data_IF_879622628957
#
_entry.id   IF_879622628957
#
_cell.length_a   1.000
_cell.length_b   1.000
_cell.length_c   1.000
_cell.angle_alpha   90.00
_cell.angle_beta   90.00
_cell.angle_gamma   90.00
#
_symmetry.space_group_name_H-M   'P 1'
#
loop_
_entity.id
_entity.type
_entity.pdbx_description
1 polymer ?
#
# COMPACT_ATOMS: atom_id res chain seq x y z
N UNK A 1 25.81 1.72 -26.94
CA UNK A 1 25.00 2.76 -26.29
C UNK A 1 23.34 1.92 -25.97
N UNK A 2 22.93 1.83 -24.64
CA UNK A 2 21.97 1.22 -23.95
C UNK A 2 20.63 1.77 -24.53
N UNK A 3 20.09 1.21 -25.42
CA UNK A 3 18.70 1.69 -25.90
C UNK A 3 17.78 1.11 -24.90
N UNK A 4 17.77 1.29 -23.66
CA UNK A 4 16.72 1.47 -22.53
C UNK A 4 14.99 1.10 -23.51
N UNK A 5 14.29 0.07 -23.61
CA UNK A 5 13.30 0.15 -24.38
C UNK A 5 12.17 0.68 -23.92
N UNK A 6 11.77 2.15 -24.50
CA UNK A 6 10.72 2.88 -24.00
C UNK A 6 9.45 2.17 -24.65
N UNK A 7 8.65 1.18 -23.67
CA UNK A 7 7.73 0.18 -23.69
C UNK A 7 6.45 1.23 -24.06
N UNK A 8 5.42 0.96 -24.57
CA UNK A 8 3.92 1.38 -24.26
C UNK A 8 3.18 1.56 -23.09
N UNK A 9 3.67 0.59 -22.11
CA UNK A 9 3.62 0.76 -21.05
C UNK A 9 3.61 1.49 -20.04
N UNK A 10 5.05 2.03 -20.39
CA UNK A 10 5.81 3.02 -19.46
C UNK A 10 5.10 4.44 -19.78
N UNK A 11 4.99 4.85 -21.50
CA UNK A 11 3.88 6.06 -20.84
C UNK A 11 2.95 5.90 -20.53
N UNK A 12 1.74 4.80 -20.50
CA UNK A 12 1.02 4.95 -19.85
C UNK A 12 0.98 5.38 -18.35
N UNK A 13 1.83 4.42 -17.55
CA UNK A 13 2.21 4.49 -16.49
C UNK A 13 2.51 6.21 -15.94
N UNK A 14 3.17 6.56 -16.61
CA UNK A 14 3.86 8.31 -16.42
C UNK A 14 1.99 9.45 -16.41
N UNK A 15 1.33 8.97 -17.63
CA UNK A 15 0.41 9.80 -17.28
C UNK A 15 -0.28 8.98 -16.26
N UNK A 16 -0.64 8.03 -15.84
CA UNK A 16 -1.20 7.51 -14.67
C UNK A 16 -1.17 8.05 -12.96
N UNK A 17 0.38 8.32 -13.27
CA UNK A 17 1.32 9.14 -12.13
C UNK A 17 0.97 10.65 -12.33
N UNK A 18 0.61 11.14 -13.10
CA UNK A 18 0.24 12.53 -13.13
C UNK A 18 -1.18 12.67 -13.09
N UNK A 19 -1.99 12.00 -12.96
CA UNK A 19 -3.40 11.86 -13.08
C UNK A 19 -3.54 11.67 -11.52
N UNK A 20 -2.71 10.84 -11.11
CA UNK A 20 -2.73 10.39 -9.42
C UNK A 20 -2.45 11.51 -8.55
N UNK A 21 -1.24 11.88 -8.96
CA UNK A 21 -0.77 13.49 -7.99
C UNK A 21 -1.71 14.15 -8.16
N UNK A 22 -2.50 14.65 -9.25
CA UNK A 22 -3.32 15.44 -9.11
C UNK A 22 -4.71 14.99 -8.73
N UNK A 23 -5.10 14.61 -8.28
CA UNK A 23 -6.67 13.37 -7.96
C UNK A 23 -5.82 13.44 -5.94
N UNK A 24 -4.83 12.89 -5.56
CA UNK A 24 -4.64 12.86 -3.87
C UNK A 24 -4.60 14.26 -3.18
N UNK A 25 -4.48 15.22 -4.06
CA UNK A 25 -4.02 16.68 -3.20
C UNK A 25 -6.01 17.03 -2.79
N UNK A 26 -7.01 16.63 -3.53
CA UNK A 26 -8.14 16.96 -3.41
C UNK A 26 -9.21 16.08 -2.84
N UNK A 27 -8.85 14.64 -2.61
CA UNK A 27 -9.47 13.77 -2.23
C UNK A 27 -9.38 13.80 -0.86
N UNK A 28 -10.95 13.11 -0.12
CA UNK A 28 -10.37 12.80 1.25
C UNK A 28 -9.68 11.74 1.70
N UNK A 29 -9.25 11.15 3.02
CA UNK A 29 -7.89 10.69 3.51
C UNK A 29 -8.60 9.57 3.00
N UNK A 30 -9.42 8.90 2.92
CA UNK A 30 -9.81 7.63 2.39
C UNK A 30 -9.34 7.12 1.10
N UNK A 31 -9.85 7.97 -0.30
CA UNK A 31 -9.11 8.02 -1.09
C UNK A 31 -7.63 8.44 -1.56
N UNK A 32 -7.68 9.12 -0.54
CA UNK A 32 -6.17 9.60 -0.67
C UNK A 32 -5.20 8.47 -0.56
N UNK A 33 -5.55 7.51 0.42
CA UNK A 33 -4.76 6.31 0.66
C UNK A 33 -4.88 5.36 -0.02
N UNK A 34 -6.21 5.33 -1.35
CA UNK A 34 -6.29 4.28 -2.44
C UNK A 34 -5.20 4.77 -3.02
N UNK A 35 -4.93 6.16 -3.44
CA UNK A 35 -4.42 6.49 -4.56
C UNK A 35 -2.94 6.93 -4.96
N UNK A 36 -3.10 7.03 -3.46
CA UNK A 36 -1.07 7.10 -3.32
C UNK A 36 -0.83 5.19 -2.69
N UNK A 37 -1.36 4.45 -2.70
CA UNK A 37 -1.14 2.94 -2.78
C UNK A 37 -1.16 2.57 -4.24
N UNK A 38 -1.57 3.27 -5.14
CA UNK A 38 -1.46 2.97 -6.66
C UNK A 38 -0.21 3.77 -6.96
N UNK A 39 -0.02 5.10 -5.93
CA UNK A 39 0.80 5.74 -6.73
C UNK A 39 2.22 5.06 -6.72
N UNK A 40 2.58 4.27 -5.39
CA UNK A 40 3.43 3.46 -4.92
C UNK A 40 3.78 2.45 -5.82
N UNK A 41 2.90 1.55 -6.41
CA UNK A 41 3.11 0.76 -7.33
C UNK A 41 3.39 1.12 -9.18
N UNK A 42 3.27 2.44 -9.18
CA UNK A 42 3.11 2.94 -10.49
C UNK A 42 4.67 3.74 -10.43
N UNK A 43 4.62 3.93 -9.20
CA UNK A 43 6.52 4.71 -9.44
C UNK A 43 7.55 3.49 -9.04
N UNK A 44 7.25 2.54 -8.59
CA UNK A 44 8.29 1.27 -8.17
C UNK A 44 8.47 0.51 -9.95
N UNK A 45 7.12 0.42 -10.53
CA UNK A 45 7.44 0.24 -12.01
C UNK A 45 8.18 1.19 -13.02
N UNK A 46 8.13 2.26 -12.46
CA UNK A 46 8.88 3.21 -13.25
C UNK A 46 10.40 3.61 -13.04
N UNK A 47 10.82 2.29 -11.57
CA UNK A 47 11.85 2.30 -11.08
C UNK A 47 12.21 3.31 -10.19
N UNK A 48 11.22 4.39 -9.98
CA UNK A 48 11.21 5.61 -9.47
C UNK A 48 11.19 4.92 -7.81
N UNK A 49 11.66 4.92 -6.88
CA UNK A 49 11.90 3.69 -5.76
C UNK A 49 11.77 4.79 -4.56
N UNK A 50 12.09 6.03 -4.38
CA UNK A 50 11.80 6.98 -3.60
C UNK A 50 10.78 7.02 -3.78
N UNK A 51 10.21 7.55 -4.92
CA UNK A 51 8.45 8.25 -5.19
C UNK A 51 7.63 7.37 -4.62
N UNK A 52 8.40 6.11 -4.83
CA UNK A 52 7.17 4.83 -4.50
C UNK A 52 7.49 4.60 -2.74
N UNK A 53 8.21 4.86 -2.09
CA UNK A 53 8.27 4.49 -0.86
C UNK A 53 7.57 5.80 -0.32
N UNK A 54 7.65 6.64 -0.56
CA UNK A 54 6.79 8.18 -0.19
C UNK A 54 5.65 8.31 -0.53
N UNK A 55 4.83 7.36 -1.55
CA UNK A 55 3.37 6.90 -1.77
C UNK A 55 2.77 5.98 -0.80
N UNK A 56 3.51 4.99 -0.73
CA UNK A 56 3.16 3.88 0.19
C UNK A 56 3.26 4.39 1.73
N UNK A 57 4.32 5.01 2.41
CA UNK A 57 4.07 5.69 3.59
C UNK A 57 2.85 6.00 3.73
N UNK A 58 2.79 7.35 2.81
CA UNK A 58 1.34 8.19 2.99
C UNK A 58 0.36 7.06 2.59
N UNK A 59 -0.18 6.15 1.96
CA UNK A 59 -1.27 5.01 2.22
C UNK A 59 -1.28 4.72 3.28
N UNK A 60 -0.07 4.18 3.79
CA UNK A 60 0.28 3.38 5.08
C UNK A 60 -0.45 3.77 6.45
N UNK A 61 0.27 5.22 6.11
CA UNK A 61 -0.12 6.24 7.60
C UNK A 61 -2.02 6.12 7.86
N UNK A 62 -2.54 6.70 6.26
CA UNK A 62 -4.12 6.80 6.77
C UNK A 62 -4.56 6.05 6.68
N UNK A 63 -3.99 4.35 6.37
CA UNK A 63 -5.10 3.40 6.42
C UNK A 63 -5.25 2.98 8.14
N UNK A 64 -3.47 3.04 8.89
CA UNK A 64 -3.21 2.91 9.94
C UNK A 64 -4.45 3.76 11.04
N UNK A 65 -4.80 5.08 10.70
CA UNK A 65 -5.47 6.36 11.48
C UNK A 65 -6.89 5.84 11.31
N UNK A 66 -7.49 5.08 10.25
CA UNK A 66 -8.63 4.78 9.93
C UNK A 66 -9.15 3.14 10.23
N UNK A 67 -8.08 2.67 10.32
CA UNK A 67 -8.35 1.08 11.21
C UNK A 67 -8.32 1.42 12.47
N UNK A 68 -7.74 2.36 13.25
CA UNK A 68 -8.29 2.60 14.86
C UNK A 68 -9.34 3.21 14.74
N UNK A 69 -10.11 3.78 14.00
CA UNK A 69 -11.46 4.44 13.96
C UNK A 69 -12.51 3.41 14.05
N UNK A 70 -12.42 2.33 12.57
CA UNK A 70 -12.95 1.89 12.55
C UNK A 70 -12.35 0.10 12.06
N UNK A 71 -11.96 -0.44 12.79
CA UNK A 71 -11.42 -2.07 12.02
C UNK A 71 -11.97 -2.39 11.63
N UNK A 72 -13.10 -2.96 11.47
CA UNK A 72 -13.71 -4.00 10.31
C UNK A 72 -13.89 -3.73 9.14
N UNK A 73 -13.74 -2.28 8.95
CA UNK A 73 -13.58 -1.80 7.47
C UNK A 73 -12.40 -1.52 6.78
N UNK A 74 -11.49 -0.93 7.61
CA UNK A 74 -9.94 -0.96 7.30
C UNK A 74 -9.11 -1.70 7.61
N UNK A 75 -8.97 -2.73 8.45
CA UNK A 75 -7.83 -3.75 8.41
C UNK A 75 -7.71 -4.62 7.35
N UNK A 76 -8.70 -4.67 6.54
CA UNK A 76 -8.45 -5.62 5.47
C UNK A 76 -7.45 -4.76 4.78
N UNK A 77 -8.06 -3.79 4.71
CA UNK A 77 -7.18 -2.55 3.65
C UNK A 77 -6.05 -2.17 4.27
N UNK A 78 -5.83 -1.70 5.56
CA UNK A 78 -4.36 -2.20 6.05
C UNK A 78 -3.06 -2.88 5.79
N UNK A 79 -3.97 -4.42 5.40
CA UNK A 79 -2.64 -5.04 5.77
C UNK A 79 -2.95 -5.72 4.04
N UNK A 80 -3.46 -5.17 2.92
CA UNK A 80 -3.37 -5.39 1.76
C UNK A 80 -2.35 -4.08 1.40
N UNK A 81 -2.19 -2.70 2.07
CA UNK A 81 -1.11 -1.60 1.54
C UNK A 81 0.06 -2.38 2.38
N UNK A 82 -0.11 -3.03 3.29
CA UNK A 82 1.15 -3.77 4.10
C UNK A 82 1.71 -4.31 3.26
N UNK A 83 1.10 -5.49 2.57
CA UNK A 83 1.36 -6.28 1.62
C UNK A 83 2.04 -5.91 0.79
N UNK A 84 1.71 -4.81 -0.19
CA UNK A 84 2.19 -4.31 -1.28
C UNK A 84 3.91 -4.03 -1.24
N UNK A 85 3.93 -3.21 0.21
CA UNK A 85 5.16 -2.48 1.26
C UNK A 85 5.72 -3.13 1.28
N UNK A 86 6.13 -4.70 1.55
CA UNK A 86 6.62 -5.37 2.14
C UNK A 86 7.03 -6.14 0.98
N UNK A 87 6.61 -6.35 -0.25
CA UNK A 87 7.16 -6.88 -1.41
C UNK A 87 7.98 -5.57 -2.68
N UNK A 88 7.95 -4.14 -2.32
CA UNK A 88 8.19 -3.42 -2.74
C UNK A 88 9.63 -3.65 -1.75
N UNK A 89 9.95 -3.14 -0.69
CA UNK A 89 11.08 -3.58 0.20
C UNK A 89 11.68 -4.65 -0.13
N UNK A 90 10.88 -5.99 -0.03
CA UNK A 90 11.99 -7.23 -0.32
C UNK A 90 12.75 -6.86 -1.53
N UNK A 91 11.70 -6.48 -3.03
CA UNK A 91 12.50 -5.97 -3.83
C UNK A 91 13.53 -4.66 -4.65
N UNK A 92 13.50 -4.24 -3.68
CA UNK A 92 14.46 -3.20 -3.25
C UNK A 92 15.36 -3.36 -2.41
N UNK A 93 15.79 -4.29 -2.16
CA UNK A 93 16.84 -4.95 -0.81
C UNK A 93 16.72 -4.51 0.60
N UNK A 94 15.52 -3.78 1.08
CA UNK A 94 15.05 -3.74 2.58
C UNK A 94 14.32 -5.07 2.79
N UNK A 95 15.19 -6.40 2.91
CA UNK A 95 14.49 -7.57 3.29
C UNK A 95 13.82 -7.32 4.47
N UNK A 96 14.56 -6.62 5.33
CA UNK A 96 14.30 -6.72 7.34
C UNK A 96 12.90 -5.86 7.00
N UNK A 97 13.16 -4.72 6.50
CA UNK A 97 11.54 -3.59 6.97
C UNK A 97 10.48 -4.66 6.70
N UNK A 98 11.03 -5.35 5.22
CA UNK A 98 9.55 -6.33 4.67
C UNK A 98 9.21 -7.27 5.19
N UNK A 99 10.11 -8.12 5.97
CA UNK A 99 9.68 -9.14 6.85
C UNK A 99 8.79 -8.57 7.67
N UNK A 100 9.10 -7.44 8.77
CA UNK A 100 8.91 -7.30 9.74
C UNK A 100 7.23 -6.51 9.41
N UNK A 101 7.12 -6.02 8.06
CA UNK A 101 5.61 -5.66 7.77
C UNK A 101 4.52 -6.68 7.60
N UNK A 102 5.10 -8.56 7.33
CA UNK A 102 4.52 -9.29 6.75
C UNK A 102 3.80 -9.94 8.36
N UNK A 103 5.05 -9.68 8.96
CA UNK A 103 4.52 -10.39 10.56
C UNK A 103 3.63 -9.53 11.25
N UNK A 104 3.59 -8.01 11.05
CA UNK A 104 2.65 -7.26 11.65
C UNK A 104 1.19 -7.39 10.97
N UNK A 105 1.13 -8.00 9.55
CA UNK A 105 0.16 -8.52 9.21
C UNK A 105 -0.60 -8.93 9.45
N UNK A 106 0.63 -10.68 9.76
CA UNK A 106 -0.06 -12.15 10.04
C UNK A 106 -0.39 -11.78 11.26
N UNK A 107 -0.46 -10.84 12.25
CA UNK A 107 -1.07 -10.57 13.69
C UNK A 107 -1.98 -9.60 13.37
N UNK A 108 -2.44 -9.00 12.91
CA UNK A 108 -3.62 -8.32 12.46
C UNK A 108 -4.59 -9.02 11.77
N UNK A 109 -4.11 -9.96 11.24
CA UNK A 109 -5.01 -10.82 10.58
C UNK A 109 -5.32 -12.22 11.47
N UNK A 110 -4.98 -12.59 12.09
CA UNK A 110 -5.19 -13.80 13.18
C UNK A 110 -5.89 -12.80 14.42
N UNK A 111 -5.91 -11.39 14.54
CA UNK A 111 -6.62 -11.01 15.91
C UNK A 111 -7.97 -10.53 15.03
N UNK A 112 -7.84 -10.48 13.87
CA UNK A 112 -9.52 -10.63 13.21
C UNK A 112 -10.29 -11.79 13.41
N UNK A 113 -9.47 -13.02 12.94
CA UNK A 113 -9.77 -14.26 13.33
C UNK A 113 -10.63 -14.59 14.82
N UNK A 114 -9.18 -14.47 15.72
CA UNK A 114 -9.57 -14.65 17.07
C UNK A 114 -10.59 -13.86 17.59
N UNK A 115 -11.38 -12.56 17.57
CA UNK A 115 -12.18 -12.06 17.95
C UNK A 115 -13.31 -11.68 16.94
N UNK A 116 -13.04 -12.88 15.69
CA UNK A 116 -14.41 -13.44 15.16
C UNK A 116 -15.00 -14.47 15.87
N UNK A 117 -14.32 -15.26 16.15
CA UNK A 117 -13.94 -16.85 16.11
C UNK A 117 -15.03 -16.84 17.85
N UNK A 118 -14.49 -15.70 18.59
CA UNK A 118 -15.22 -14.70 20.33
C UNK A 118 -16.43 -14.55 20.00
N UNK A 119 -16.63 -14.28 18.72
CA UNK A 119 -18.28 -13.11 18.26
C UNK A 119 -19.76 -14.45 18.00
N UNK A 120 -18.93 -15.30 17.41
CA UNK A 120 -19.86 -16.69 16.92
C UNK A 120 -20.02 -17.33 17.70
N UNK A 121 -19.29 -17.56 19.09
CA UNK A 121 -19.70 -18.30 20.47
C UNK A 121 -20.10 -17.67 21.45
N UNK A 122 -20.98 -16.91 21.38
CA UNK A 122 -21.49 -16.09 22.49
C UNK A 122 -23.30 -15.65 21.73
N UNK A 123 -23.19 -16.27 20.98
CA UNK A 123 -24.69 -16.95 20.73
C UNK A 123 -25.46 -18.56 20.66
#
# INVERSE_FOLDING_TARGET
MISSKVTPAHYRYKRLVDVGEELRRNLTNEKRALVSGTLGILYRNLGRFKQAETAYKEALKIRRELAEKNPETYIPKLITTQINIARFYVATGKSEEGIDLLMETLEQGNLSVSQKATAFAAL
#
